data_IF_571589113748
#
_entry.id   IF_571589113748
#
_cell.length_a   1.000
_cell.length_b   1.000
_cell.length_c   1.000
_cell.angle_alpha   90.00
_cell.angle_beta   90.00
_cell.angle_gamma   90.00
#
_symmetry.space_group_name_H-M   'P 1'
#
loop_
_entity.id
_entity.type
_entity.pdbx_description
1 polymer ?
#
# COMPACT_ATOMS: atom_id res chain seq x y z
N UNK A 1 16.49 17.51 -9.03
CA UNK A 1 14.49 17.99 -9.28
C UNK A 1 14.29 18.31 -8.01
N UNK A 2 13.81 19.45 -8.20
CA UNK A 2 12.85 19.70 -6.95
C UNK A 2 11.58 18.99 -7.53
N UNK A 3 11.32 17.95 -6.81
CA UNK A 3 10.14 17.29 -6.71
C UNK A 3 8.88 17.64 -5.44
N UNK A 4 7.76 17.89 -5.67
CA UNK A 4 6.80 17.97 -4.87
C UNK A 4 6.70 17.08 -3.48
N UNK A 5 6.33 15.67 -4.16
CA UNK A 5 6.31 14.90 -3.29
C UNK A 5 7.71 14.47 -2.45
N UNK A 6 8.87 14.92 -2.53
CA UNK A 6 10.20 14.81 -1.69
C UNK A 6 10.00 15.92 -0.78
N UNK A 7 9.79 17.22 -1.23
CA UNK A 7 9.37 18.26 -0.56
C UNK A 7 8.68 18.37 0.79
N UNK A 8 7.48 17.76 0.46
CA UNK A 8 6.18 17.48 1.39
C UNK A 8 6.83 16.16 2.67
N UNK A 9 7.43 15.14 2.09
CA UNK A 9 7.62 14.34 3.24
C UNK A 9 8.49 14.01 3.80
N UNK A 10 9.67 14.86 2.61
CA UNK A 10 11.08 15.14 3.32
C UNK A 10 11.84 13.77 2.98
N UNK A 11 11.56 13.25 1.89
CA UNK A 11 12.56 12.03 1.58
C UNK A 11 13.37 12.68 0.13
N UNK A 12 13.86 11.52 -0.02
CA UNK A 12 15.51 11.32 -1.49
C UNK A 12 14.49 11.30 -2.63
N UNK A 13 13.76 9.98 -2.56
CA UNK A 13 13.21 9.73 -3.87
C UNK A 13 11.84 9.85 -3.66
N UNK A 14 11.04 10.28 -4.87
CA UNK A 14 9.55 10.29 -4.76
C UNK A 14 9.31 9.05 -4.85
N UNK A 15 9.43 7.99 -4.10
CA UNK A 15 8.97 6.84 -3.69
C UNK A 15 8.05 6.25 -2.73
N UNK A 16 6.93 5.99 -2.60
CA UNK A 16 6.09 5.40 -1.23
C UNK A 16 5.95 3.90 -1.08
N UNK A 17 6.46 3.52 -0.38
CA UNK A 17 6.06 2.10 -0.44
C UNK A 17 4.62 2.11 -0.36
N UNK A 18 3.75 0.76 -0.81
CA UNK A 18 2.25 0.55 -0.22
C UNK A 18 2.51 -0.62 1.41
N UNK A 19 1.59 0.62 1.95
CA UNK A 19 1.52 -0.63 3.45
C UNK A 19 0.73 -1.94 3.00
N UNK A 20 0.67 -3.04 3.82
CA UNK A 20 -0.10 -3.71 3.38
C UNK A 20 -0.30 -4.81 5.34
N UNK A 21 -1.46 -5.13 5.22
CA UNK A 21 -1.81 -5.91 6.64
C UNK A 21 -0.66 -6.81 6.83
N UNK A 22 -0.06 -6.99 7.81
CA UNK A 22 0.58 -8.00 8.42
C UNK A 22 1.99 -8.41 7.82
N UNK A 23 1.88 -7.43 6.47
CA UNK A 23 3.17 -7.91 5.96
C UNK A 23 4.33 -6.96 5.64
N UNK A 24 4.10 -5.68 7.05
CA UNK A 24 5.47 -4.99 6.72
C UNK A 24 5.86 -5.40 8.33
N UNK A 25 7.13 -4.84 8.23
CA UNK A 25 7.96 -4.88 9.90
C UNK A 25 9.11 -3.49 10.25
N UNK A 26 9.69 -3.60 10.92
CA UNK A 26 10.43 -2.16 11.31
C UNK A 26 11.96 -2.62 10.16
N UNK A 27 12.27 -3.32 9.96
CA UNK A 27 13.29 -4.04 9.38
C UNK A 27 12.99 -3.86 7.66
N UNK A 28 12.15 -4.56 7.54
CA UNK A 28 11.20 -3.75 5.84
C UNK A 28 11.02 -2.63 5.71
N UNK A 29 10.35 -1.73 6.32
CA UNK A 29 9.80 -0.36 6.37
C UNK A 29 11.81 0.45 6.62
N UNK A 30 12.48 0.36 7.19
CA UNK A 30 13.75 0.92 7.61
C UNK A 30 14.48 0.72 6.43
N UNK A 31 14.54 -0.67 5.75
CA UNK A 31 15.15 -0.50 4.78
C UNK A 31 14.81 0.29 3.47
N UNK A 32 13.61 0.19 3.47
CA UNK A 32 12.98 1.07 2.56
C UNK A 32 13.38 2.68 2.32
N UNK A 33 13.10 2.86 3.66
CA UNK A 33 13.43 4.35 4.38
C UNK A 33 14.64 4.71 3.95
N UNK A 34 15.58 4.00 4.11
CA UNK A 34 17.01 4.29 4.49
C UNK A 34 17.66 3.93 2.46
N UNK A 35 16.90 3.38 2.06
CA UNK A 35 17.02 3.50 0.51
C UNK A 35 16.82 4.77 -0.22
N UNK A 36 15.84 6.07 0.71
CA UNK A 36 15.31 7.14 0.08
C UNK A 36 14.08 7.46 0.09
N UNK A 37 13.20 6.16 -0.17
CA UNK A 37 11.99 6.66 -0.32
C UNK A 37 11.12 6.65 0.81
N UNK A 38 10.39 6.59 1.04
CA UNK A 38 8.76 6.44 2.39
C UNK A 38 8.78 5.58 2.52
N UNK A 39 9.14 4.32 3.68
CA UNK A 39 8.65 3.32 4.15
C UNK A 39 7.72 3.52 4.96
N UNK A 40 6.43 2.38 5.20
CA UNK A 40 5.26 2.48 5.76
C UNK A 40 5.23 1.73 6.76
N UNK A 41 4.89 1.50 7.81
CA UNK A 41 4.01 0.69 8.72
C UNK A 41 2.65 0.46 8.66
N UNK A 42 2.54 -0.99 7.99
CA UNK A 42 1.20 -1.19 7.46
C UNK A 42 0.11 -1.56 9.17
N UNK A 43 -0.86 -2.09 9.06
CA UNK A 43 -1.87 -2.64 10.14
C UNK A 43 -1.11 -4.04 10.42
N UNK A 44 -0.85 -3.97 11.76
CA UNK A 44 -0.66 -5.08 12.84
C UNK A 44 0.96 -5.64 11.76
N UNK A 45 1.55 -4.30 11.98
CA UNK A 45 3.03 -4.04 12.02
C UNK A 45 3.81 -5.42 12.64
N UNK A 46 5.00 -6.33 12.38
CA UNK A 46 5.44 -7.16 13.39
C UNK A 46 4.70 -8.15 13.89
N UNK A 47 3.14 -8.06 13.65
CA UNK A 47 2.27 -9.04 14.65
C UNK A 47 2.28 -10.60 13.74
N UNK A 48 2.12 -11.46 14.56
CA UNK A 48 1.53 -13.05 13.71
C UNK A 48 0.17 -13.28 14.50
N UNK A 49 -0.51 -12.48 15.23
CA UNK A 49 -1.97 -12.73 15.54
C UNK A 49 -2.39 -11.11 15.86
N UNK A 50 -3.63 -10.96 15.77
CA UNK A 50 -4.17 -9.47 16.14
C UNK A 50 -4.86 -9.05 17.34
N UNK A 51 -4.56 -8.23 17.41
CA UNK A 51 -5.09 -7.41 19.09
C UNK A 51 -5.63 -6.52 18.81
N UNK A 52 -6.47 -6.51 20.02
CA UNK A 52 -7.98 -5.51 19.97
C UNK A 52 -8.57 -4.69 21.09
N UNK A 53 -7.00 -4.33 21.85
CA UNK A 53 -7.06 -3.30 22.55
C UNK A 53 -6.13 -1.90 21.71
N UNK A 54 -6.76 -0.73 22.17
CA UNK A 54 -5.48 0.40 21.85
C UNK A 54 -4.61 0.77 22.27
N UNK A 55 -4.37 -0.12 23.62
CA UNK A 55 -2.69 0.03 24.43
C UNK A 55 -1.76 -0.95 23.45
N UNK A 56 -2.27 -2.21 23.23
CA UNK A 56 -1.53 -3.14 22.61
C UNK A 56 -0.83 -2.84 21.29
N UNK A 57 -2.58 -2.10 20.61
CA UNK A 57 -1.91 -1.92 19.17
C UNK A 57 -0.79 -0.53 19.22
N UNK A 58 -1.00 0.26 19.77
CA UNK A 58 -0.10 1.37 20.17
C UNK A 58 1.43 0.76 20.28
N UNK A 59 1.58 0.01 21.38
CA UNK A 59 2.68 -0.33 22.12
C UNK A 59 3.39 -1.29 20.75
N UNK A 60 2.60 -2.13 20.07
CA UNK A 60 2.82 -2.95 19.77
C UNK A 60 3.45 -2.09 18.17
N UNK A 61 3.02 -0.82 17.91
CA UNK A 61 3.36 -0.26 16.59
C UNK A 61 4.91 0.88 17.11
N UNK A 62 4.62 0.90 18.30
CA UNK A 62 5.91 1.60 18.80
C UNK A 62 7.04 1.02 18.64
N UNK A 63 7.00 -0.56 18.98
CA UNK A 63 7.75 -1.43 18.75
C UNK A 63 8.42 -1.43 17.11
N UNK A 64 8.02 -1.37 16.42
CA UNK A 64 8.14 -1.23 15.06
C UNK A 64 8.63 -0.26 15.19
N UNK A 65 8.60 1.16 15.23
CA UNK A 65 8.89 2.33 15.45
C UNK A 65 10.41 2.15 15.50
N UNK A 66 10.71 2.00 17.07
CA UNK A 66 11.73 1.91 17.14
C UNK A 66 12.40 0.76 17.01
N UNK A 67 12.27 -0.22 15.96
CA UNK A 67 13.16 -1.08 15.09
C UNK A 67 13.48 -0.12 13.94
N UNK A 68 12.70 0.33 13.17
CA UNK A 68 13.09 1.41 12.19
C UNK A 68 14.06 2.48 12.34
N UNK A 69 13.60 3.39 13.42
CA UNK A 69 14.97 3.93 14.07
C UNK A 69 16.33 3.37 14.54
N UNK A 70 16.54 2.28 14.48
CA UNK A 70 17.52 1.54 14.80
C UNK A 70 18.68 1.57 13.42
N UNK A 71 17.49 1.53 12.48
CA UNK A 71 18.05 1.03 11.12
C UNK A 71 18.41 2.81 10.02
N UNK A 72 17.73 3.42 10.32
CA UNK A 72 17.53 4.42 10.02
C UNK A 72 16.69 5.94 10.25
N UNK A 73 17.55 7.26 10.48
CA UNK A 73 16.89 8.54 10.57
C UNK A 73 15.80 8.92 10.00
N UNK A 74 16.59 8.63 8.48
CA UNK A 74 15.42 8.98 7.37
C UNK A 74 13.53 9.24 7.88
N UNK A 75 12.95 9.76 7.16
CA UNK A 75 11.83 9.54 6.88
C UNK A 75 10.81 8.61 7.05
N UNK A 76 9.88 8.27 7.93
CA UNK A 76 8.89 6.98 7.68
C UNK A 76 7.57 7.22 7.94
N UNK A 77 6.47 6.25 7.26
CA UNK A 77 5.18 6.74 7.43
C UNK A 77 4.19 5.43 8.47
N UNK A 78 3.11 6.04 8.58
CA UNK A 78 2.18 4.76 9.48
C UNK A 78 0.88 4.89 7.94
N UNK A 79 0.63 3.67 8.60
CA UNK A 79 -0.96 3.34 7.90
C UNK A 79 -2.05 3.66 8.73
N UNK A 80 -3.00 4.50 8.58
CA UNK A 80 -4.27 4.34 9.02
C UNK A 80 -5.31 3.80 8.64
N UNK A 81 -6.68 3.65 9.18
CA UNK A 81 -7.84 3.32 8.30
C UNK A 81 -8.69 3.62 9.36
N UNK A 82 -9.27 6.15 9.68
CA UNK A 82 -10.33 5.73 10.30
C UNK A 82 -11.49 5.66 9.89
N UNK A 83 -12.28 5.60 10.86
CA UNK A 83 -13.36 5.13 10.89
C UNK A 83 -14.61 6.34 11.16
N UNK A 84 -15.51 6.09 11.58
CA UNK A 84 -16.19 7.24 12.30
C UNK A 84 -15.82 8.07 13.41
N UNK A 85 -15.36 9.36 13.30
CA UNK A 85 -15.26 10.20 14.29
C UNK A 85 -15.75 9.60 16.00
N UNK A 86 -16.64 9.66 15.82
CA UNK A 86 -18.29 9.55 16.83
C UNK A 86 -17.86 7.81 17.73
N UNK A 87 -17.13 6.98 16.27
CA UNK A 87 -16.88 5.97 17.38
C UNK A 87 -15.36 5.33 17.03
N UNK A 88 -14.59 5.81 16.33
CA UNK A 88 -13.42 5.41 16.26
C UNK A 88 -12.31 5.52 17.64
N UNK A 89 -12.16 4.48 18.25
CA UNK A 89 -10.94 4.45 18.89
C UNK A 89 -9.61 4.64 19.23
N UNK A 90 -9.14 4.43 17.79
CA UNK A 90 -7.90 3.83 17.45
C UNK A 90 -6.64 5.27 16.82
N UNK A 91 -7.40 5.84 15.62
CA UNK A 91 -6.93 6.98 15.32
C UNK A 91 -6.50 7.83 16.15
N UNK A 92 -7.12 8.85 17.09
CA UNK A 92 -5.83 9.63 17.71
C UNK A 92 -4.90 8.93 18.57
N UNK A 93 -5.17 7.84 19.54
CA UNK A 93 -3.93 7.35 20.08
C UNK A 93 -2.83 7.29 19.20
N UNK A 94 -3.01 6.74 17.76
CA UNK A 94 -1.93 6.50 16.73
C UNK A 94 -1.15 7.66 16.29
N UNK A 95 -2.15 8.61 15.99
CA UNK A 95 -1.32 10.28 16.03
C UNK A 95 -0.94 10.57 17.30
N UNK A 96 -1.22 10.63 18.89
CA UNK A 96 -0.57 11.27 19.67
C UNK A 96 1.00 10.39 19.24
N UNK A 97 0.67 8.80 19.34
CA UNK A 97 1.83 8.08 19.45
C UNK A 97 3.08 8.76 18.28
N UNK A 98 2.57 9.21 16.83
CA UNK A 98 2.96 9.96 15.77
C UNK A 98 3.89 10.63 16.27
N UNK A 99 2.96 11.98 17.10
CA UNK A 99 3.67 12.74 17.30
C UNK A 99 4.55 12.68 18.33
N UNK A 100 4.96 12.03 19.46
CA UNK A 100 5.27 11.62 20.54
C UNK A 100 6.97 11.34 19.89
N UNK A 101 6.67 10.07 18.37
CA UNK A 101 7.93 9.45 18.22
C UNK A 101 8.41 10.26 16.79
N UNK A 102 7.83 12.19 16.40
CA UNK A 102 8.46 12.77 15.55
C UNK A 102 8.04 11.98 14.05
N UNK A 103 7.23 10.99 14.03
CA UNK A 103 6.52 10.37 12.51
C UNK A 103 5.51 11.52 12.14
N UNK A 104 5.35 11.86 10.59
CA UNK A 104 5.26 13.03 9.98
C UNK A 104 4.30 12.96 8.95
N UNK A 105 4.46 11.66 8.41
CA UNK A 105 3.46 10.97 7.51
C UNK A 105 2.57 9.68 7.68
N UNK A 106 1.13 10.20 7.27
CA UNK A 106 0.31 8.89 7.32
C UNK A 106 -0.22 8.48 5.61
N UNK A 107 -0.48 7.16 5.72
CA UNK A 107 -1.01 6.98 4.34
C UNK A 107 -2.29 6.28 5.11
N UNK A 108 -3.50 7.18 4.45
CA UNK A 108 -4.93 6.59 4.63
C UNK A 108 -5.27 6.11 3.49
N UNK A 109 -5.77 4.74 4.04
CA UNK A 109 -6.19 3.40 2.72
C UNK A 109 -7.68 2.99 3.99
N UNK A 110 -8.65 3.81 3.23
CA UNK A 110 -9.85 3.60 4.06
C UNK A 110 -11.41 3.97 2.86
N UNK A 111 -12.11 2.85 2.97
CA UNK A 111 -13.47 3.02 1.99
C UNK A 111 -14.39 4.34 2.77
N UNK A 112 -13.63 5.06 3.92
CA UNK A 112 -14.39 6.15 4.21
C UNK A 112 -13.75 7.36 4.33
N UNK A 113 -14.25 8.65 3.91
CA UNK A 113 -13.93 9.74 3.86
C UNK A 113 -14.28 10.81 4.77
N UNK A 114 -13.70 11.43 5.76
CA UNK A 114 -13.96 12.58 6.91
C UNK A 114 -12.86 13.40 7.12
N UNK A 115 -13.49 14.33 6.83
CA UNK A 115 -12.10 15.34 7.09
C UNK A 115 -12.18 16.06 8.02
N UNK A 116 -12.48 15.79 8.96
CA UNK A 116 -12.19 15.73 10.78
C UNK A 116 -10.58 14.95 10.89
N UNK A 117 -10.75 14.01 10.17
CA UNK A 117 -9.52 13.09 10.02
C UNK A 117 -8.40 13.99 9.38
N UNK A 118 -8.78 14.54 8.73
CA UNK A 118 -7.29 15.37 7.47
C UNK A 118 -7.24 16.68 8.93
N UNK A 119 -7.73 17.10 9.42
CA UNK A 119 -7.61 18.44 10.15
C UNK A 119 -7.29 17.30 11.12
N UNK A 120 -7.33 16.66 11.85
CA UNK A 120 -6.84 15.87 13.16
C UNK A 120 -5.39 15.82 13.00
N UNK A 121 -4.58 15.44 11.63
CA UNK A 121 -3.55 14.86 11.36
C UNK A 121 -2.77 16.14 11.08
N UNK A 122 -3.03 17.04 10.45
CA UNK A 122 -2.23 18.44 10.46
C UNK A 122 -2.56 18.93 12.34
N UNK A 123 -3.43 18.95 12.66
CA UNK A 123 -3.21 19.66 14.13
C UNK A 123 -1.93 18.42 15.00
N UNK A 124 -1.79 17.40 14.57
CA UNK A 124 -0.37 16.50 15.12
C UNK A 124 0.83 16.59 14.03
N UNK A 125 0.89 17.71 13.33
CA UNK A 125 2.22 18.09 12.30
C UNK A 125 1.96 16.77 11.60
N UNK A 126 1.30 16.22 10.83
CA UNK A 126 1.09 14.91 10.32
C UNK A 126 1.07 15.14 8.97
N UNK A 127 1.53 14.87 7.38
CA UNK A 127 0.94 15.04 6.18
C UNK A 127 0.00 14.09 6.05
N UNK A 128 -1.13 14.20 5.04
CA UNK A 128 -1.51 12.68 4.55
C UNK A 128 -1.60 12.33 3.10
N UNK A 129 -1.21 11.60 2.81
CA UNK A 129 -1.21 10.64 1.41
C UNK A 129 -2.37 9.90 1.66
N UNK A 130 -3.59 10.40 1.07
CA UNK A 130 -4.99 10.00 0.64
C UNK A 130 -4.50 8.95 -0.54
N UNK A 131 -5.41 7.54 0.51
CA UNK A 131 -5.63 6.76 -0.89
C UNK A 131 -6.71 6.18 -1.04
N UNK A 132 -7.57 6.44 -1.68
CA UNK A 132 -8.93 5.92 -2.00
C UNK A 132 -8.63 4.47 -2.53
N UNK A 133 -9.43 3.28 -2.21
CA UNK A 133 -9.81 2.03 -2.67
C UNK A 133 -10.16 2.44 -3.99
N UNK A 134 -11.19 3.14 -4.62
CA UNK A 134 -11.32 3.25 -6.00
C UNK A 134 -11.50 4.91 -6.54
N UNK A 135 -10.04 5.38 -6.83
CA UNK A 135 -10.32 6.64 -6.87
C UNK A 135 -11.26 7.22 -7.99
N UNK A 136 -11.85 8.04 -7.79
CA UNK A 136 -12.72 8.79 -8.82
C UNK A 136 -12.05 10.77 -8.88
N UNK A 137 -12.43 11.13 -9.91
CA UNK A 137 -12.28 12.95 -9.97
C UNK A 137 -13.00 13.45 -8.83
N UNK A 138 -14.09 13.05 -8.21
CA UNK A 138 -15.01 13.74 -7.00
C UNK A 138 -14.69 13.38 -5.95
N UNK A 139 -13.57 12.50 -5.93
CA UNK A 139 -13.23 11.78 -4.27
C UNK A 139 -12.24 12.44 -4.22
N UNK A 140 -11.49 12.75 -5.57
CA UNK A 140 -10.20 13.06 -5.45
C UNK A 140 -10.48 15.31 -4.93
N UNK A 141 -11.13 15.54 -5.72
CA UNK A 141 -11.70 17.21 -5.25
C UNK A 141 -12.17 17.24 -4.00
N UNK A 142 -12.94 16.11 -3.34
CA UNK A 142 -13.45 16.35 -2.13
C UNK A 142 -12.37 16.08 -1.19
N UNK A 143 -11.74 15.17 -1.31
CA UNK A 143 -10.10 15.24 -0.76
C UNK A 143 -9.13 16.33 -1.03
N UNK A 144 -8.74 16.71 -1.87
CA UNK A 144 -8.37 18.20 -1.78
C UNK A 144 -8.74 19.18 -1.34
N UNK A 145 -10.03 19.13 -1.16
CA UNK A 145 -10.77 20.28 -0.75
C UNK A 145 -10.81 20.26 0.86
N UNK A 146 -11.06 19.10 1.54
CA UNK A 146 -10.46 18.95 3.29
C UNK A 146 -8.98 19.57 3.29
N UNK A 147 -8.33 19.25 2.58
CA UNK A 147 -6.52 19.76 2.24
C UNK A 147 -5.95 18.67 2.72
N UNK A 148 -5.93 17.55 1.81
CA UNK A 148 -5.20 16.28 2.12
C UNK A 148 -4.00 16.63 1.19
N UNK A 149 -2.47 16.15 1.75
CA UNK A 149 -1.08 16.72 1.15
C UNK A 149 -0.90 15.96 -0.15
N UNK A 150 -0.97 14.95 -0.43
CA UNK A 150 -1.03 14.09 -1.48
C UNK A 150 -2.25 12.78 -1.77
N UNK A 151 -2.36 12.76 -3.16
CA UNK A 151 -3.42 11.76 -3.70
C UNK A 151 -2.94 10.57 -4.19
N UNK A 152 -3.30 9.62 -4.23
CA UNK A 152 -2.79 8.19 -4.83
C UNK A 152 -3.95 7.66 -6.01
N UNK A 153 -3.80 7.67 -7.26
CA UNK A 153 -4.02 7.36 -8.48
C UNK A 153 -3.76 5.83 -8.41
N UNK A 154 -4.91 5.02 -7.83
CA UNK A 154 -4.42 3.38 -7.74
C UNK A 154 -5.20 2.91 -8.83
N UNK A 155 -4.71 1.88 -9.78
CA UNK A 155 -5.34 1.66 -10.85
C UNK A 155 -5.49 -0.19 -10.64
N UNK A 156 -6.49 -0.80 -11.56
CA UNK A 156 -7.17 -1.84 -11.52
C UNK A 156 -5.79 -2.90 -11.53
N UNK A 157 -5.01 -2.29 -11.38
CA UNK A 157 -3.59 -3.49 -12.05
C UNK A 157 -3.02 -3.65 -10.82
N UNK A 158 -3.47 -3.19 -10.03
CA UNK A 158 -2.58 -3.82 -8.22
C UNK A 158 -2.65 -4.52 -7.30
N UNK A 159 -2.55 -4.50 -6.45
CA UNK A 159 -2.48 -5.94 -5.55
C UNK A 159 -3.19 -5.93 -4.55
N UNK A 160 -3.42 -6.76 -3.33
CA UNK A 160 -4.17 -6.29 -2.05
C UNK A 160 -5.86 -6.56 -2.60
N UNK A 161 -6.56 -4.94 -1.68
CA UNK A 161 -8.04 -4.73 -2.03
C UNK A 161 -7.91 -3.78 -3.66
N UNK A 162 -8.47 -4.15 -4.27
CA UNK A 162 -8.14 -4.32 -5.83
C UNK A 162 -9.86 -3.30 -6.17
N UNK A 163 -9.22 -2.24 -7.39
CA UNK A 163 -10.42 -1.06 -7.34
C UNK A 163 -11.66 -1.83 -7.40
N UNK A 164 -13.08 -1.12 -6.84
CA UNK A 164 -14.44 -1.84 -7.54
C UNK A 164 -14.75 -1.29 -8.86
N UNK A 165 -14.11 -0.62 -8.96
CA UNK A 165 -13.78 -0.01 -10.78
C UNK A 165 -12.94 -0.36 -11.42
N UNK A 166 -13.41 -1.28 -13.18
CA UNK A 166 -12.14 -1.84 -13.41
C UNK A 166 -11.88 -0.76 -14.66
N UNK A 167 -10.89 0.02 -14.06
CA UNK A 167 -9.74 1.40 -14.61
C UNK A 167 -8.70 0.53 -14.38
N UNK A 168 -7.53 0.65 -15.67
CA UNK A 168 -6.11 0.38 -15.81
C UNK A 168 -5.30 1.34 -15.34
N UNK A 169 -4.74 1.11 -14.69
CA UNK A 169 -3.61 2.19 -14.20
C UNK A 169 -3.14 3.46 -15.28
N UNK A 170 -2.98 3.25 -16.46
CA UNK A 170 -2.73 3.57 -17.75
C UNK A 170 -3.72 4.66 -17.68
N UNK A 171 -4.54 4.68 -17.36
CA UNK A 171 -6.61 5.60 -17.77
C UNK A 171 -6.36 6.53 -16.51
N UNK A 172 -6.83 5.52 -15.27
CA UNK A 172 -6.89 6.53 -14.03
C UNK A 172 -5.72 7.43 -13.51
N UNK A 173 -4.70 7.70 -14.05
CA UNK A 173 -3.08 8.20 -13.81
C UNK A 173 -3.64 9.63 -14.33
N UNK A 174 -3.89 9.46 -15.32
CA UNK A 174 -3.95 10.97 -15.95
C UNK A 174 -5.65 11.83 -15.43
N UNK A 175 -6.50 10.59 -15.27
CA UNK A 175 -7.71 10.88 -14.86
C UNK A 175 -7.61 11.85 -13.36
N UNK A 176 -6.87 11.45 -12.94
CA UNK A 176 -6.76 12.35 -11.37
C UNK A 176 -5.59 12.83 -11.13
N UNK A 177 -5.02 13.31 -11.94
CA UNK A 177 -4.05 14.26 -12.68
C UNK A 177 -4.32 15.53 -13.57
N UNK A 178 -5.65 15.26 -13.84
CA UNK A 178 -6.60 16.05 -13.92
C UNK A 178 -7.24 17.03 -13.20
N UNK A 179 -8.05 15.72 -12.73
CA UNK A 179 -8.91 16.14 -11.44
C UNK A 179 -7.94 17.03 -10.15
N UNK A 180 -6.78 16.27 -9.79
CA UNK A 180 -6.02 17.59 -8.91
C UNK A 180 -5.63 18.73 -9.40
N UNK A 181 -5.31 19.32 -10.77
CA UNK A 181 -5.13 20.44 -11.31
C UNK A 181 -3.90 20.88 -10.91
N UNK A 182 -3.48 20.06 -10.58
CA UNK A 182 -1.90 20.79 -9.31
C UNK A 182 -1.98 20.94 -8.68
N UNK A 183 -3.17 20.93 -7.78
CA UNK A 183 -3.19 21.98 -6.53
C UNK A 183 -2.50 21.02 -5.21
N UNK A 184 -2.38 19.40 -5.39
CA UNK A 184 -1.49 18.48 -4.80
C UNK A 184 -0.72 17.42 -6.02
N UNK A 185 0.55 16.86 -5.33
CA UNK A 185 0.99 15.82 -6.19
C UNK A 185 0.08 14.48 -6.05
N UNK A 186 0.16 14.12 -6.92
CA UNK A 186 -0.13 12.97 -7.59
C UNK A 186 0.52 11.58 -7.70
N UNK A 187 0.19 10.53 -6.87
CA UNK A 187 1.06 8.98 -6.57
C UNK A 187 0.40 8.29 -7.82
N UNK A 188 0.97 7.52 -8.65
CA UNK A 188 1.10 6.62 -9.14
C UNK A 188 0.86 5.01 -8.33
N UNK A 189 -0.27 4.19 -8.83
CA UNK A 189 -0.32 3.15 -7.91
C UNK A 189 -0.82 2.01 -8.68
N UNK A 190 -0.21 0.92 -8.85
CA UNK A 190 -0.97 -0.39 -9.38
C UNK A 190 -0.24 -0.80 -10.60
N UNK A 191 0.70 -2.09 -10.65
CA UNK A 191 1.22 -2.39 -11.90
C UNK A 191 2.82 -1.87 -12.29
N UNK A 192 2.94 -1.34 -11.04
CA UNK A 192 4.60 -0.32 -11.40
C UNK A 192 5.42 -1.52 -10.38
N UNK A 193 6.72 -1.95 -11.68
CA UNK A 193 7.41 -2.85 -11.14
C UNK A 193 9.13 -2.66 -11.61
N UNK A 194 8.97 -1.96 -12.42
CA UNK A 194 10.54 -1.72 -13.53
C UNK A 194 10.57 -0.44 -13.63
N UNK A 195 11.82 -0.11 -14.04
CA UNK A 195 12.13 1.34 -15.27
C UNK A 195 10.70 1.78 -16.01
N UNK A 196 10.46 0.91 -16.77
CA UNK A 196 9.39 0.91 -17.78
C UNK A 196 8.03 1.50 -17.35
N UNK A 197 7.60 0.89 -16.43
CA UNK A 197 6.24 0.92 -15.99
C UNK A 197 6.57 1.84 -14.96
N UNK A 198 7.51 2.64 -14.33
CA UNK A 198 7.85 3.67 -13.62
C UNK A 198 7.66 5.03 -14.20
N UNK A 199 8.81 5.21 -15.53
CA UNK A 199 8.69 6.31 -16.48
C UNK A 199 7.65 6.23 -17.14
N UNK A 200 6.29 5.28 -17.30
CA UNK A 200 5.37 5.52 -18.12
C UNK A 200 4.30 6.29 -17.17
N UNK A 201 4.45 5.94 -15.83
CA UNK A 201 3.56 6.51 -14.46
C UNK A 201 4.20 7.76 -14.78
N UNK A 202 5.15 8.52 -14.53
CA UNK A 202 5.70 9.90 -14.37
C UNK A 202 5.51 10.65 -15.78
N UNK A 203 5.19 9.89 -16.73
CA UNK A 203 4.90 10.87 -18.22
C UNK A 203 3.52 10.87 -18.42
N UNK A 204 2.60 10.39 -17.49
CA UNK A 204 1.08 10.12 -17.46
C UNK A 204 0.80 11.31 -16.40
N UNK A 205 2.08 12.03 -15.47
CA UNK A 205 1.41 13.25 -14.71
C UNK A 205 1.58 13.06 -13.46
N UNK A 206 2.33 11.58 -13.17
CA UNK A 206 2.37 11.36 -11.79
C UNK A 206 3.88 11.92 -11.50
N UNK A 207 3.51 12.88 -9.95
CA UNK A 207 4.95 13.38 -9.16
C UNK A 207 6.34 12.10 -8.46
N UNK A 208 5.08 11.01 -8.39
CA UNK A 208 5.67 9.78 -7.48
C UNK A 208 5.27 8.81 -7.74
N UNK A 209 5.76 7.46 -7.35
CA UNK A 209 5.11 6.63 -7.38
C UNK A 209 4.57 5.79 -5.70
N UNK A 210 3.67 4.96 -5.80
CA UNK A 210 3.38 3.92 -4.85
C UNK A 210 3.49 2.34 -4.67
N UNK A 211 4.38 1.76 -4.47
CA UNK A 211 4.40 0.52 -4.77
C UNK A 211 4.48 -0.31 -4.15
N UNK A 212 3.90 -1.69 -4.07
CA UNK A 212 3.53 -2.75 -3.52
C UNK A 212 4.42 -3.66 -3.76
N UNK A 213 3.67 -4.45 -4.37
CA UNK A 213 4.45 -6.28 -5.48
C UNK A 213 5.97 -6.08 -5.48
N UNK A 214 6.13 -5.07 -5.63
CA UNK A 214 8.07 -5.46 -6.47
C UNK A 214 8.34 -5.13 -4.94
N UNK A 215 8.30 -4.30 -3.97
CA UNK A 215 8.89 -4.52 -2.64
C UNK A 215 8.57 -5.28 -1.99
N UNK A 216 7.28 -6.11 -1.74
CA UNK A 216 6.42 -7.41 -1.04
C UNK A 216 7.77 -8.17 -1.33
N UNK A 217 8.17 -8.37 -3.03
CA UNK A 217 8.97 -9.41 -3.28
C UNK A 217 10.77 -9.53 -3.27
N UNK A 218 11.07 -8.11 -2.17
CA UNK A 218 12.42 -7.83 -1.83
C UNK A 218 12.79 -8.84 -0.84
N UNK A 219 14.26 -8.84 -0.75
CA UNK A 219 14.85 -9.90 0.50
C UNK A 219 14.26 -9.63 1.77
N UNK A 220 14.71 -8.10 2.09
CA UNK A 220 13.95 -7.79 3.32
C UNK A 220 12.70 -7.45 3.98
N UNK A 221 11.87 -8.16 2.68
CA UNK A 221 10.12 -8.39 2.81
C UNK A 221 10.12 -9.37 3.62
N UNK A 222 8.88 -9.81 4.70
CA UNK A 222 8.44 -10.49 5.81
C UNK A 222 7.68 -11.88 5.03
N UNK A 223 7.34 -11.03 3.52
CA UNK A 223 6.45 -12.69 3.11
C UNK A 223 7.58 -14.15 2.98
N UNK A 224 6.55 -14.67 3.21
CA UNK A 224 7.39 -16.64 2.87
C UNK A 224 7.77 -16.41 1.99
N UNK A 225 9.25 -17.03 1.78
CA UNK A 225 10.17 -17.54 0.59
C UNK A 225 9.87 -18.35 0.20
N UNK A 226 8.60 -19.14 0.14
CA UNK A 226 7.57 -20.04 -0.73
C UNK A 226 6.96 -19.22 -1.60
N UNK A 227 6.10 -18.39 -0.83
CA UNK A 227 5.41 -17.28 -1.54
C UNK A 227 6.28 -16.47 -2.56
N UNK A 228 7.48 -15.63 -2.22
CA UNK A 228 7.91 -15.19 -2.91
C UNK A 228 8.86 -15.85 -4.26
N UNK A 229 9.33 -17.20 -3.75
CA UNK A 229 9.28 -17.86 -5.21
C UNK A 229 8.63 -18.34 -5.93
N UNK A 230 6.97 -19.04 -5.30
CA UNK A 230 6.06 -18.97 -6.32
C UNK A 230 6.05 -17.40 -7.07
N UNK A 231 5.71 -16.49 -6.54
CA UNK A 231 5.55 -15.15 -7.13
C UNK A 231 6.56 -14.57 -7.99
N UNK A 232 8.00 -14.92 -8.24
CA UNK A 232 8.91 -14.60 -8.91
C UNK A 232 8.73 -15.71 -10.17
N UNK A 233 8.59 -16.82 -9.94
CA UNK A 233 7.58 -17.77 -11.12
C UNK A 233 6.46 -17.50 -11.65
N UNK A 234 5.67 -16.81 -11.13
CA UNK A 234 4.68 -16.32 -11.83
C UNK A 234 4.58 -15.21 -12.51
N UNK A 235 3.27 -14.78 -13.88
CA UNK A 235 2.78 -13.89 -14.74
C UNK A 235 1.26 -13.59 -14.18
N UNK A 236 0.98 -12.30 -14.48
CA UNK A 236 -0.46 -12.13 -14.32
C UNK A 236 -1.08 -12.75 -14.71
N UNK A 237 -0.81 -13.40 -15.71
CA UNK A 237 -1.83 -14.46 -16.12
C UNK A 237 -2.14 -15.40 -15.20
N UNK A 238 -1.43 -15.92 -14.22
CA UNK A 238 -1.73 -16.97 -13.15
C UNK A 238 -2.62 -16.66 -12.53
N UNK A 239 -2.52 -15.47 -12.09
CA UNK A 239 -3.35 -14.56 -10.77
C UNK A 239 -4.64 -15.10 -10.93
N UNK A 240 -5.38 -15.57 -9.52
CA UNK A 240 -6.58 -15.96 -9.36
C UNK A 240 -7.39 -14.88 -8.84
N UNK A 241 -8.81 -14.03 -10.03
CA UNK A 241 -9.16 -13.41 -9.52
C UNK A 241 -10.87 -13.82 -8.84
N UNK A 242 -11.46 -13.38 -7.67
CA UNK A 242 -12.62 -13.67 -7.38
C UNK A 242 -13.32 -12.40 -6.41
N UNK A 243 -14.11 -12.11 -6.73
CA UNK A 243 -15.08 -11.26 -5.47
C UNK A 243 -15.10 -11.39 -4.16
N UNK A 244 -15.07 -10.48 -3.57
CA UNK A 244 -14.91 -10.43 -2.15
C UNK A 244 -15.20 -9.46 -1.75
N UNK A 245 -15.71 -9.15 -0.30
CA UNK A 245 -15.62 -8.23 0.54
C UNK A 245 -14.08 -6.93 0.71
N UNK A 246 -14.13 -5.77 0.41
CA UNK A 246 -14.99 -4.65 -0.28
C UNK A 246 -15.31 -4.53 -1.71
N UNK A 247 -14.59 -5.37 -2.91
CA UNK A 247 -14.64 -5.68 -4.09
C UNK A 247 -13.91 -6.94 -4.16
N UNK A 248 -12.59 -7.01 -5.24
CA UNK A 248 -12.03 -8.09 -5.55
C UNK A 248 -10.73 -8.31 -4.57
N UNK A 249 -10.32 -9.34 -4.65
CA UNK A 249 -8.85 -9.81 -4.97
C UNK A 249 -8.41 -10.55 -5.40
N UNK A 250 -7.09 -10.26 -5.93
CA UNK A 250 -5.79 -11.76 -6.86
C UNK A 250 -5.16 -11.93 -5.98
N UNK A 251 -4.70 -13.71 -6.19
CA UNK A 251 -3.90 -14.32 -5.48
C UNK A 251 -3.45 -15.57 -6.19
N UNK A 252 -1.76 -15.25 -6.07
CA UNK A 252 -1.31 -17.29 -6.26
C UNK A 252 -2.03 -18.20 -6.14
N UNK A 253 -2.29 -19.24 -7.19
CA UNK A 253 -3.05 -20.69 -7.31
C UNK A 253 -2.66 -21.05 -5.52
N UNK A 254 -3.64 -21.57 -5.33
CA UNK A 254 -3.22 -22.56 -4.21
C UNK A 254 -4.90 -23.28 -3.57
N UNK A 255 -4.76 -24.40 -2.70
CA UNK A 255 -5.85 -24.96 -2.73
C UNK A 255 -7.17 -23.85 -1.87
N UNK A 256 -7.04 -23.08 -1.15
CA UNK A 256 -8.21 -21.70 -0.89
C UNK A 256 -8.66 -20.92 -2.05
N UNK A 257 -7.36 -20.32 -3.03
CA UNK A 257 -7.57 -19.47 -3.69
C UNK A 257 -8.64 -19.82 -4.68
N UNK A 258 -8.26 -21.35 -5.18
CA UNK A 258 -8.91 -21.74 -6.72
C UNK A 258 -10.49 -22.41 -5.72
N UNK A 259 -10.25 -22.56 -4.88
CA UNK A 259 -11.49 -23.30 -3.92
C UNK A 259 -12.72 -21.66 -4.22
N UNK A 260 -12.30 -20.44 -3.23
CA UNK A 260 -12.75 -19.02 -3.52
C UNK A 260 -13.33 -18.72 -5.04
N UNK A 261 -12.36 -18.99 -6.08
CA UNK A 261 -12.44 -18.82 -7.43
C UNK A 261 -13.72 -19.55 -8.18
N UNK A 262 -13.94 -21.16 -6.84
CA UNK A 262 -14.87 -21.89 -7.47
C UNK A 262 -16.33 -21.11 -6.96
N UNK A 263 -16.04 -20.91 -5.94
CA UNK A 263 -17.69 -20.82 -4.80
C UNK A 263 -17.71 -19.38 -5.50
N UNK A 264 -17.13 -18.29 -6.60
CA UNK A 264 -17.18 -16.81 -7.35
C UNK A 264 -17.96 -17.27 -8.48
N UNK A 265 -17.41 -18.41 -8.73
CA UNK A 265 -18.28 -18.69 -10.03
C UNK A 265 -19.58 -19.03 -9.86
N UNK A 266 -19.60 -20.21 -8.79
CA UNK A 266 -21.15 -20.89 -8.53
C UNK A 266 -21.97 -19.60 -8.71
N UNK A 267 -21.69 -18.13 -7.76
CA UNK A 267 -22.61 -17.64 -7.78
C UNK A 267 -22.91 -17.15 -6.00
N UNK A 268 -21.69 -17.88 -5.57
CA UNK A 268 -21.63 -16.83 -3.57
C UNK A 268 -21.99 -15.65 -3.93
N UNK A 269 -22.09 -14.96 -2.59
CA UNK A 269 -21.88 -13.67 -1.78
C UNK A 269 -20.66 -13.11 -2.12
N UNK A 270 -20.50 -12.15 -2.13
CA UNK A 270 -18.99 -11.54 -1.75
C UNK A 270 -18.64 -11.73 0.06
N UNK A 271 -19.67 -11.19 1.08
CA UNK A 271 -19.67 -11.74 2.29
C UNK A 271 -19.36 -13.55 2.29
N UNK A 272 -19.72 -14.41 1.62
CA UNK A 272 -19.44 -15.69 1.85
C UNK A 272 -18.42 -16.38 1.85
N UNK A 273 -17.73 -15.41 0.53
CA UNK A 273 -16.63 -15.73 -0.23
C UNK A 273 -15.36 -15.16 1.13
N UNK A 274 -15.74 -13.49 1.52
CA UNK A 274 -14.88 -12.70 2.38
C UNK A 274 -14.34 -13.80 3.63
N UNK A 275 -16.03 -14.39 4.48
CA UNK A 275 -16.12 -15.13 5.39
C UNK A 275 -15.04 -16.74 5.52
N UNK A 276 -15.18 -16.98 4.07
CA UNK A 276 -14.30 -18.77 3.74
C UNK A 276 -12.84 -18.48 3.68
N UNK A 277 -12.42 -16.99 3.18
CA UNK A 277 -11.23 -16.23 2.63
C UNK A 277 -10.46 -16.21 4.30
N UNK A 278 -11.06 -15.92 5.29
CA UNK A 278 -10.70 -15.63 6.59
C UNK A 278 -10.44 -14.18 6.67
N UNK A 279 -11.35 -13.25 6.04
CA UNK A 279 -10.99 -11.86 6.21
C UNK A 279 -9.95 -11.40 5.91
N UNK A 280 -8.77 -10.63 6.26
CA UNK A 280 -7.94 -10.30 6.21
C UNK A 280 -6.41 -10.88 7.23
N UNK A 281 -7.01 -12.24 7.86
CA UNK A 281 -6.59 -12.71 8.50
C UNK A 281 -6.14 -14.11 7.58
N UNK A 282 -6.59 -14.62 6.09
CA UNK A 282 -6.36 -15.60 5.01
C UNK A 282 -5.01 -14.42 4.82
N UNK A 283 -4.95 -13.41 4.58
CA UNK A 283 -3.25 -12.94 3.97
C UNK A 283 -2.48 -13.56 5.10
N UNK A 284 -2.51 -12.94 6.15
CA UNK A 284 -1.38 -13.70 7.29
C UNK A 284 -1.17 -15.48 7.05
N UNK A 285 -2.31 -15.84 6.65
CA UNK A 285 -1.58 -17.28 6.70
C UNK A 285 -0.79 -17.55 5.12
N UNK A 286 -1.53 -17.21 3.97
CA UNK A 286 -1.08 -17.20 3.23
C UNK A 286 0.23 -16.36 2.88
N UNK A 287 0.49 -15.31 2.68
CA UNK A 287 1.62 -14.58 2.50
C UNK A 287 2.49 -14.45 3.74
N UNK A 288 2.13 -14.17 4.98
CA UNK A 288 3.25 -14.25 5.99
C UNK A 288 3.60 -15.63 6.46
N UNK A 289 3.01 -16.49 6.61
CA UNK A 289 2.78 -18.13 7.01
C UNK A 289 3.43 -19.09 5.97
N UNK A 290 2.92 -18.67 4.49
CA UNK A 290 3.05 -19.35 3.55
C UNK A 290 1.74 -20.54 2.98
N UNK A 291 0.79 -20.49 3.51
CA UNK A 291 0.12 -21.50 3.98
C UNK A 291 -1.09 -21.01 2.56
N UNK A 292 -0.85 -21.84 1.70
CA UNK A 292 -2.17 -21.26 0.31
C UNK A 292 -3.35 -22.58 0.67
N UNK A 293 -2.98 -22.95 1.91
CA UNK A 293 -4.28 -24.13 2.05
C UNK A 293 -5.36 -23.57 2.80
N UNK A 294 -4.60 -22.34 3.85
CA UNK A 294 -4.95 -21.35 4.88
C UNK A 294 -5.68 -20.28 4.24
N UNK A 295 -4.66 -19.53 3.72
CA UNK A 295 -5.09 -18.66 3.22
C UNK A 295 -4.80 -18.02 1.50
N UNK A 296 -4.48 -16.96 1.27
CA UNK A 296 -4.55 -16.12 -0.18
C UNK A 296 -3.11 -15.41 -0.40
N UNK A 297 -2.62 -15.35 -1.10
CA UNK A 297 -1.34 -14.59 -1.59
C UNK A 297 -1.28 -13.41 -2.48
N UNK A 298 -2.04 -12.08 -2.29
CA UNK A 298 -2.33 -11.61 -3.32
C UNK A 298 -1.13 -10.54 -3.53
N UNK A 299 -0.77 -10.50 -5.17
CA UNK A 299 0.06 -9.54 -6.14
C UNK A 299 -1.14 -8.91 -7.31
N UNK A 300 -0.48 -7.75 -7.33
CA UNK A 300 -0.65 -6.95 -8.36
C UNK A 300 -0.20 -7.52 -10.24
N UNK A 301 -1.14 -7.03 -10.77
CA UNK A 301 -0.37 -7.45 -12.37
C UNK A 301 0.85 -7.00 -12.88
N UNK A 302 1.74 -6.09 -12.00
CA UNK A 302 3.05 -5.92 -12.41
C UNK A 302 4.26 -7.23 -11.91
N UNK A 303 3.39 -8.33 -11.11
CA UNK A 303 4.03 -9.73 -11.26
C UNK A 303 4.92 -10.21 -12.02
N UNK A 304 4.59 -10.04 -13.52
CA UNK A 304 5.26 -10.28 -14.88
C UNK A 304 6.56 -9.52 -15.04
N UNK A 305 6.96 -8.87 -14.21
CA UNK A 305 7.93 -8.20 -14.16
C UNK A 305 8.80 -8.01 -13.42
N UNK A 306 8.53 -9.11 -12.49
CA UNK A 306 9.87 -9.44 -11.42
C UNK A 306 10.13 -10.62 -11.50
N UNK A 307 11.63 -11.42 -11.61
CA UNK A 307 12.01 -12.34 -11.89
C UNK A 307 13.21 -12.76 -10.80
N UNK A 308 13.04 -11.61 -10.32
CA UNK A 308 13.89 -12.41 -8.99
C UNK A 308 13.91 -11.52 -7.70
N UNK A 309 13.91 -12.08 -6.36
CA UNK A 309 14.19 -11.43 -5.05
C UNK A 309 15.07 -10.57 -5.15
N UNK A 310 15.47 -9.63 -4.74
CA UNK A 310 15.82 -8.99 -5.42
C UNK A 310 16.48 -7.82 -3.43
N UNK A 311 17.32 -7.60 -3.24
CA UNK A 311 17.62 -6.18 -2.18
C UNK A 311 16.59 -4.70 -2.55
N UNK A 312 16.24 -4.73 -1.70
CA UNK A 312 15.03 -3.21 -1.64
C UNK A 312 15.80 -2.08 -2.49
N UNK A 313 17.36 -1.72 -2.22
CA UNK A 313 18.01 -0.83 -2.67
C UNK A 313 18.13 -1.32 -3.47
N UNK A 314 18.19 -2.30 -4.85
CA UNK A 314 18.53 -2.77 -6.22
C UNK A 314 16.97 -2.45 -6.67
N UNK A 315 15.68 -2.51 -6.47
CA UNK A 315 14.33 -2.50 -6.74
C UNK A 315 14.43 -0.44 -6.38
N UNK A 316 14.63 0.11 -5.52
CA UNK A 316 14.73 1.39 -5.36
C UNK A 316 15.36 2.13 -6.69
N UNK A 317 16.48 1.72 -7.18
CA UNK A 317 17.27 2.19 -8.18
C UNK A 317 16.58 1.53 -9.13
N UNK A 318 16.42 0.64 -9.63
CA UNK A 318 15.40 0.65 -10.45
C UNK A 318 14.22 1.20 -11.28
N UNK A 319 13.72 1.64 -10.02
CA UNK A 319 12.19 2.54 -10.22
C UNK A 319 12.51 3.79 -10.33
N UNK A 320 13.78 4.37 -9.59
CA UNK A 320 14.23 5.66 -9.74
C UNK A 320 14.98 6.18 -11.53
N UNK A 321 15.50 5.04 -12.11
CA UNK A 321 16.10 5.31 -13.32
C UNK A 321 14.89 5.34 -13.98
N UNK A 322 13.70 4.80 -14.10
CA UNK A 322 12.52 5.31 -14.69
C UNK A 322 12.03 6.57 -14.31
N UNK A 323 11.61 6.59 -13.30
CA UNK A 323 11.29 8.61 -12.56
C UNK A 323 12.63 9.51 -13.44
N UNK A 324 13.77 9.24 -13.26
CA UNK A 324 14.95 10.15 -14.11
C UNK A 324 14.64 10.21 -15.35
N UNK A 325 14.35 9.11 -16.39
CA UNK A 325 14.30 8.80 -17.70
C UNK A 325 12.97 10.08 -18.13
N UNK A 326 11.73 9.98 -17.57
CA UNK A 326 11.10 10.61 -17.91
C UNK A 326 10.69 11.86 -17.77
N UNK A 327 12.13 12.64 -17.09
CA UNK A 327 12.23 14.15 -16.78
C UNK A 327 13.70 14.69 -17.55
N UNK A 328 13.78 13.92 -19.06
CA UNK A 328 14.57 14.20 -20.06
C UNK A 328 13.96 14.34 -21.14
#
# INVERSE_FOLDING_TARGET
MKNRVCEILGIEKPIVQGPTFWLTDGKYVGAISKAGGLGVLGFNAGQKQSVYTVEETVENMRREVKIVKSITDKPFGINIGPTDPATDKFTLPMLDMMQEEGIRAVVWASMTFDEYWVKACHDHDIKVIYRAHTPTAEDTERAIQAGVDIVVATGFDEGGTVPNKVVGTFSVIPMIVDAAKGRVPVLAAGGIADERTAQAAMVLGAEGLFVGTAFLLSEESIVAQNIKEQAVASDADDLLMYRTVPAFYRSLPGELPEKLLEMSKAGASEEEIYKAQHAYDGMRDGMLFGDLSKGFASFGLGISLIHAIEPVSVIMDRLMRGVEAAAK
#
